data_IF_351596620602
#
_entry.id   IF_351596620602
#
_cell.length_a   1.000
_cell.length_b   1.000
_cell.length_c   1.000
_cell.angle_alpha   90.00
_cell.angle_beta   90.00
_cell.angle_gamma   90.00
#
_symmetry.space_group_name_H-M   'P 1'
#
loop_
_entity.id
_entity.type
_entity.pdbx_description
1 polymer ?
#
# COMPACT_ATOMS: atom_id res chain seq x y z
N UNK A 1 -11.34 -3.31 27.16
CA UNK A 1 -11.03 -2.87 26.26
C UNK A 1 -9.63 -3.27 25.91
N UNK A 2 -8.71 -2.79 26.87
CA UNK A 2 -7.40 -3.15 26.53
C UNK A 2 -7.14 -5.03 26.45
N UNK A 3 -8.33 -5.55 27.23
CA UNK A 3 -7.84 -6.84 27.30
C UNK A 3 -8.47 -7.29 25.79
N UNK A 4 -9.30 -7.38 25.15
CA UNK A 4 -10.32 -7.10 23.89
C UNK A 4 -8.75 -6.71 22.72
N UNK A 5 -8.23 -5.69 22.60
CA UNK A 5 -6.91 -5.43 21.87
C UNK A 5 -5.87 -6.06 22.26
N UNK A 6 -5.52 -6.70 23.55
CA UNK A 6 -4.62 -7.35 23.29
C UNK A 6 -4.70 -8.96 22.49
N UNK A 7 -5.82 -9.53 22.70
CA UNK A 7 -5.97 -10.50 22.14
C UNK A 7 -6.53 -10.63 20.76
N UNK A 8 -6.58 -9.59 20.77
CA UNK A 8 -6.60 -9.33 18.81
C UNK A 8 -5.12 -9.18 18.31
N UNK A 9 -4.10 -8.10 19.00
CA UNK A 9 -3.03 -8.35 18.60
C UNK A 9 -2.08 -9.85 18.40
N UNK A 10 -2.40 -10.24 19.77
CA UNK A 10 -2.24 -11.77 19.78
C UNK A 10 -2.42 -12.73 18.73
N UNK A 11 -3.48 -12.31 18.26
CA UNK A 11 -4.46 -12.98 17.44
C UNK A 11 -3.32 -12.60 15.47
N UNK A 12 -3.40 -11.22 15.85
CA UNK A 12 -2.78 -11.27 14.52
C UNK A 12 -1.38 -11.41 14.39
N UNK A 13 -0.36 -11.36 15.39
CA UNK A 13 0.47 -11.58 14.86
C UNK A 13 0.59 -12.91 14.57
N UNK A 14 0.05 -14.46 15.77
CA UNK A 14 0.24 -15.60 15.32
C UNK A 14 -0.32 -16.08 14.13
N UNK A 15 -1.43 -15.22 13.58
CA UNK A 15 -1.63 -15.22 11.86
C UNK A 15 -0.51 -15.39 10.75
N UNK A 16 0.01 -13.97 11.11
CA UNK A 16 1.28 -13.65 10.41
C UNK A 16 2.25 -14.59 10.59
N UNK A 17 2.86 -14.92 11.91
CA UNK A 17 3.59 -15.92 12.08
C UNK A 17 3.06 -17.46 11.31
N UNK A 18 2.65 -17.86 11.18
CA UNK A 18 1.85 -19.03 10.39
C UNK A 18 2.03 -18.76 9.46
N UNK A 19 1.66 -17.63 8.60
CA UNK A 19 1.70 -17.52 7.12
C UNK A 19 2.88 -17.09 6.83
N UNK A 20 3.87 -16.63 7.34
CA UNK A 20 5.27 -16.57 7.35
C UNK A 20 6.00 -17.46 7.39
N UNK A 21 6.15 -18.18 8.67
CA UNK A 21 6.73 -19.58 8.98
C UNK A 21 6.43 -20.48 8.54
N UNK A 22 5.22 -21.14 7.87
CA UNK A 22 4.58 -22.03 7.98
C UNK A 22 5.34 -23.05 6.68
N UNK A 23 5.56 -22.24 5.71
CA UNK A 23 6.28 -23.09 4.62
C UNK A 23 7.98 -23.27 5.29
N UNK A 24 8.62 -23.02 6.18
CA UNK A 24 9.72 -22.78 6.43
C UNK A 24 10.15 -24.85 6.54
N UNK A 25 11.46 -24.58 6.63
CA UNK A 25 11.97 -25.93 6.67
C UNK A 25 12.01 -26.35 8.35
N UNK A 26 11.74 -25.13 8.95
CA UNK A 26 11.86 -26.11 10.75
C UNK A 26 10.56 -26.46 10.76
N UNK A 27 9.11 -25.51 10.18
CA UNK A 27 8.13 -26.10 10.61
C UNK A 27 7.14 -26.23 9.81
N UNK A 28 7.95 -26.37 8.66
CA UNK A 28 6.57 -27.16 7.19
C UNK A 28 5.87 -28.86 7.42
N UNK A 29 6.52 -29.11 8.29
CA UNK A 29 5.87 -30.97 8.86
C UNK A 29 5.27 -30.33 9.90
N UNK A 30 5.01 -29.65 10.91
CA UNK A 30 4.82 -29.08 12.37
C UNK A 30 3.30 -29.13 11.87
N UNK A 31 2.70 -28.74 13.24
CA UNK A 31 1.18 -27.60 13.38
C UNK A 31 1.36 -26.65 12.37
N UNK A 32 2.01 -25.62 12.83
CA UNK A 32 2.35 -24.89 11.83
C UNK A 32 2.15 -24.82 10.19
N UNK A 33 3.04 -25.70 10.15
CA UNK A 33 2.76 -25.89 8.36
C UNK A 33 1.92 -26.26 8.16
N UNK A 34 0.86 -27.29 8.87
CA UNK A 34 -0.60 -28.13 9.00
C UNK A 34 -1.45 -26.64 8.85
N UNK A 35 -1.49 -25.54 9.52
CA UNK A 35 -2.40 -24.69 9.67
C UNK A 35 -2.05 -23.86 8.85
N UNK A 36 -0.77 -23.26 8.24
CA UNK A 36 -0.42 -22.48 6.91
C UNK A 36 -0.59 -22.95 5.47
N UNK A 37 -1.02 -24.47 5.20
CA UNK A 37 -1.70 -25.50 4.31
C UNK A 37 -3.40 -24.99 4.99
N UNK A 38 -3.33 -25.74 5.84
CA UNK A 38 -5.31 -24.96 5.83
C UNK A 38 -5.74 -23.91 5.78
N UNK A 39 -5.08 -22.53 5.72
CA UNK A 39 -5.38 -21.48 5.69
C UNK A 39 -5.20 -21.27 4.19
N UNK A 40 -3.97 -21.56 3.99
CA UNK A 40 -3.91 -21.25 2.48
C UNK A 40 -4.06 -21.61 0.97
N UNK A 41 -4.68 -22.86 1.67
CA UNK A 41 -5.02 -23.93 0.05
C UNK A 41 -6.51 -24.92 0.54
N UNK A 42 -6.45 -25.27 1.62
CA UNK A 42 -7.79 -26.41 2.73
C UNK A 42 -9.24 -25.05 2.13
N UNK A 43 -8.51 -24.65 3.50
CA UNK A 43 -10.33 -23.84 3.66
C UNK A 43 -11.03 -23.29 2.03
N UNK A 44 -9.95 -22.26 1.17
CA UNK A 44 -10.31 -21.37 -0.30
C UNK A 44 -10.74 -22.80 -1.02
N UNK A 45 -10.10 -24.16 -1.48
CA UNK A 45 -10.84 -25.43 -1.52
C UNK A 45 -12.31 -25.50 -1.10
N UNK A 46 -12.46 -25.73 0.00
CA UNK A 46 -13.87 -25.89 0.71
C UNK A 46 -15.00 -24.75 0.21
N UNK A 47 -14.05 -23.34 0.53
CA UNK A 47 -15.01 -22.53 0.25
C UNK A 47 -15.09 -22.13 -1.12
N UNK A 48 -14.34 -22.56 -2.25
CA UNK A 48 -14.70 -22.29 -3.80
C UNK A 48 -15.45 -23.18 -4.18
N UNK A 49 -15.54 -24.75 -3.37
CA UNK A 49 -16.42 -25.86 -3.46
C UNK A 49 -17.63 -25.36 -3.06
N UNK A 50 -17.89 -24.72 -1.85
CA UNK A 50 -19.53 -24.58 -1.26
C UNK A 50 -19.96 -23.24 -2.15
N UNK A 51 -19.06 -22.34 -2.99
CA UNK A 51 -19.38 -21.12 -3.91
C UNK A 51 -20.01 -21.51 -4.86
N UNK A 52 -19.45 -22.43 -5.69
CA UNK A 52 -19.85 -23.73 -6.92
C UNK A 52 -21.15 -24.05 -6.38
N UNK A 53 -21.64 -24.32 -5.30
CA UNK A 53 -22.84 -25.07 -4.84
C UNK A 53 -23.82 -24.06 -4.90
N UNK A 54 -23.40 -22.89 -3.78
CA UNK A 54 -24.30 -21.89 -4.03
C UNK A 54 -25.00 -20.84 -5.65
N UNK A 55 -24.03 -20.20 -6.23
CA UNK A 55 -23.63 -19.21 -6.98
C UNK A 55 -23.70 -19.99 -8.51
N UNK A 56 -23.26 -21.31 -8.50
CA UNK A 56 -23.12 -22.06 -9.76
C UNK A 56 -21.92 -22.13 -10.35
N UNK A 57 -21.29 -23.36 -10.96
CA UNK A 57 -19.96 -23.30 -11.68
C UNK A 57 -19.37 -22.21 -12.92
N UNK A 58 -21.03 -22.03 -13.60
CA UNK A 58 -20.79 -20.87 -14.41
C UNK A 58 -20.54 -19.09 -14.39
N UNK A 59 -21.45 -19.38 -12.73
CA UNK A 59 -21.00 -17.87 -12.17
C UNK A 59 -19.72 -17.77 -11.48
N UNK A 60 -19.06 -19.29 -10.88
CA UNK A 60 -18.09 -18.99 -10.32
C UNK A 60 -16.93 -18.50 -10.93
N UNK A 61 -16.84 -19.26 -12.50
CA UNK A 61 -15.95 -19.14 -13.72
C UNK A 61 -15.93 -17.69 -14.34
N UNK A 62 -16.99 -16.80 -14.57
CA UNK A 62 -17.33 -15.64 -14.51
C UNK A 62 -16.03 -14.49 -13.45
N UNK A 63 -16.63 -15.18 -12.15
CA UNK A 63 -15.62 -14.32 -10.79
C UNK A 63 -14.20 -14.83 -11.22
N UNK A 64 -13.93 -15.86 -11.22
CA UNK A 64 -12.26 -16.49 -11.59
C UNK A 64 -12.03 -15.30 -12.79
N UNK A 65 -12.92 -15.18 -13.93
CA UNK A 65 -12.67 -14.50 -15.53
C UNK A 65 -12.14 -13.09 -14.63
N UNK A 66 -13.22 -12.11 -14.03
CA UNK A 66 -13.03 -10.97 -13.78
C UNK A 66 -11.47 -11.04 -12.77
N UNK A 67 -11.90 -11.85 -11.54
CA UNK A 67 -10.31 -11.72 -10.64
C UNK A 67 -8.46 -11.91 -11.50
N UNK A 68 -8.69 -13.38 -12.64
CA UNK A 68 -7.68 -13.02 -13.89
C UNK A 68 -7.51 -11.65 -14.32
N UNK A 69 -8.71 -10.83 -14.57
CA UNK A 69 -8.47 -9.90 -14.92
C UNK A 69 -7.91 -8.62 -14.21
N UNK A 70 -8.71 -8.68 -13.32
CA UNK A 70 -8.31 -7.39 -11.98
C UNK A 70 -6.45 -7.54 -11.66
N UNK A 71 -6.22 -8.87 -11.28
CA UNK A 71 -5.30 -9.08 -10.47
C UNK A 71 -3.76 -10.06 -11.64
N UNK A 72 -4.12 -10.38 -12.68
CA UNK A 72 -3.05 -11.03 -13.61
C UNK A 72 -3.15 -10.50 -14.84
N UNK A 73 -3.52 -9.57 -14.89
CA UNK A 73 -3.27 -8.49 -16.41
C UNK A 73 -3.47 -7.16 -16.25
N UNK A 74 -2.81 -6.22 -16.91
CA UNK A 74 -2.64 -5.37 -17.09
C UNK A 74 -3.80 -4.05 -17.42
N UNK A 75 -4.20 -3.59 -16.17
CA UNK A 75 -5.83 -2.84 -16.16
C UNK A 75 -5.86 -1.55 -15.09
N UNK A 76 -6.26 -0.65 -15.40
CA UNK A 76 -6.28 0.32 -14.52
C UNK A 76 -7.20 0.58 -13.00
N UNK A 77 -7.54 -0.55 -13.11
CA UNK A 77 -8.77 -0.89 -11.70
C UNK A 77 -7.89 -0.25 -10.24
N UNK A 78 -6.66 -0.85 -10.33
CA UNK A 78 -6.02 -0.24 -9.30
C UNK A 78 -5.43 1.10 -9.01
N UNK A 79 -5.43 1.52 -10.78
CA UNK A 79 -4.99 3.23 -10.74
C UNK A 79 -6.68 4.34 -9.97
N UNK A 80 -7.66 3.38 -10.72
CA UNK A 80 -8.95 4.21 -10.22
C UNK A 80 -9.13 3.70 -8.90
N UNK A 81 -9.10 2.79 -8.13
CA UNK A 81 -9.13 2.72 -6.57
C UNK A 81 -8.14 3.57 -5.86
N UNK A 82 -7.00 3.81 -6.20
CA UNK A 82 -6.01 4.78 -5.69
C UNK A 82 -6.65 5.98 -5.65
N UNK A 83 -7.18 6.58 -6.70
CA UNK A 83 -7.79 7.68 -7.24
C UNK A 83 -8.87 7.94 -6.06
N UNK A 84 -10.04 6.83 -6.18
CA UNK A 84 -11.09 7.06 -5.41
C UNK A 84 -10.65 7.26 -3.68
N UNK A 85 -9.83 6.43 -3.52
CA UNK A 85 -9.09 6.40 -1.68
C UNK A 85 -8.76 8.08 -1.27
N UNK A 86 -7.63 8.42 -2.48
CA UNK A 86 -6.53 9.87 -2.03
C UNK A 86 -7.81 10.70 -2.43
N UNK A 87 -8.46 11.08 -3.17
CA UNK A 87 -10.26 11.86 -4.16
C UNK A 87 -11.01 11.95 -2.84
N UNK A 88 -11.39 10.53 -2.72
CA UNK A 88 -12.26 10.87 -1.47
C UNK A 88 -11.67 11.28 -0.09
N UNK A 89 -10.86 11.12 0.34
CA UNK A 89 -10.15 11.00 1.63
C UNK A 89 -9.21 12.86 1.53
N UNK A 90 -9.16 13.28 0.39
CA UNK A 90 -9.57 15.01 0.03
C UNK A 90 -10.46 15.49 0.63
N UNK A 91 -11.36 14.70 -0.63
CA UNK A 91 -12.82 15.32 -0.27
C UNK A 91 -13.50 15.34 0.49
N UNK A 92 -13.28 14.59 1.76
CA UNK A 92 -13.98 14.51 2.61
C UNK A 92 -13.09 15.25 3.74
N UNK A 93 -12.12 15.69 3.80
CA UNK A 93 -11.07 16.68 4.63
C UNK A 93 -11.68 17.85 4.04
N UNK A 94 -11.78 18.58 2.72
CA UNK A 94 -12.28 19.83 2.07
C UNK A 94 -13.22 20.04 2.63
N UNK A 95 -14.43 19.09 2.74
CA UNK A 95 -15.74 19.25 3.01
C UNK A 95 -16.06 19.70 4.56
N UNK A 96 -15.32 18.75 5.47
CA UNK A 96 -15.42 18.22 6.36
C UNK A 96 -14.51 18.94 7.47
N UNK A 97 -13.42 19.55 7.21
CA UNK A 97 -12.59 19.27 7.96
C UNK A 97 -11.67 21.07 7.65
N UNK A 98 -11.63 21.15 6.39
CA UNK A 98 -11.17 22.43 5.69
C UNK A 98 -11.24 23.76 6.96
N UNK A 99 -12.81 24.02 6.97
CA UNK A 99 -13.54 25.29 6.99
C UNK A 99 -12.94 25.25 9.01
N UNK A 100 -12.76 24.12 9.91
CA UNK A 100 -12.57 24.06 10.80
C UNK A 100 -11.17 24.11 11.07
N UNK A 101 -10.10 24.48 10.47
CA UNK A 101 -8.65 24.37 10.68
C UNK A 101 -8.30 26.12 11.46
N UNK A 102 -9.49 27.04 11.09
CA UNK A 102 -8.88 28.70 11.60
C UNK A 102 -9.41 28.98 13.37
N UNK A 103 -9.97 27.56 13.47
CA UNK A 103 -10.15 27.33 14.86
C UNK A 103 -9.11 26.39 15.92
N UNK A 104 -8.41 25.92 14.96
CA UNK A 104 -7.15 25.69 15.33
C UNK A 104 -5.68 26.82 15.99
N UNK A 105 -4.78 26.19 16.29
CA UNK A 105 -3.69 26.80 16.40
C UNK A 105 -2.64 27.09 15.34
N UNK A 106 -2.82 26.29 14.17
CA UNK A 106 -2.21 26.68 12.79
C UNK A 106 -2.26 28.02 12.18
N UNK A 107 -0.90 28.14 11.96
CA UNK A 107 -0.96 29.11 10.92
C UNK A 107 -2.18 29.22 9.62
N UNK A 108 -2.47 30.52 9.08
CA UNK A 108 -2.97 30.80 7.74
C UNK A 108 -2.04 30.09 6.65
N UNK A 109 -1.15 30.05 6.75
CA UNK A 109 -0.22 29.44 5.90
C UNK A 109 -0.53 27.40 5.43
N UNK A 110 -1.11 27.45 6.31
CA UNK A 110 -1.60 25.53 6.22
C UNK A 110 -2.46 25.74 5.24
N UNK A 111 -3.38 26.50 5.43
CA UNK A 111 -4.90 26.36 4.71
C UNK A 111 -4.40 27.35 3.29
N UNK A 112 -4.19 28.25 3.03
CA UNK A 112 -3.86 28.72 1.64
C UNK A 112 -2.64 28.68 0.41
N UNK A 113 -1.64 27.81 1.53
CA UNK A 113 -0.71 27.55 0.68
C UNK A 113 -0.21 26.09 1.03
N UNK A 114 0.11 25.41 1.83
CA UNK A 114 0.57 24.36 2.13
C UNK A 114 -0.50 23.15 1.55
N UNK A 115 -1.30 23.26 1.94
CA UNK A 115 -2.62 22.25 1.18
C UNK A 115 -3.00 22.07 0.13
N UNK A 116 -2.95 23.01 -0.98
CA UNK A 116 -3.27 23.06 -2.01
C UNK A 116 -2.09 23.01 -3.19
N UNK A 117 -0.45 22.81 -2.64
CA UNK A 117 0.52 22.35 -3.05
C UNK A 117 0.73 20.71 -2.62
N UNK A 118 0.45 20.69 -1.32
CA UNK A 118 0.23 19.19 -0.74
C UNK A 118 -0.40 18.05 -1.78
N UNK A 119 -2.17 18.57 -2.13
CA UNK A 119 -2.35 18.19 -2.88
C UNK A 119 -2.39 18.07 -4.40
N UNK A 120 -1.72 19.47 -5.24
CA UNK A 120 -1.06 19.18 -6.56
C UNK A 120 0.02 18.09 -6.57
N UNK A 121 1.03 18.53 -5.27
CA UNK A 121 2.08 17.42 -5.72
C UNK A 121 1.81 15.81 -5.98
N UNK A 122 0.98 15.68 -4.43
CA UNK A 122 0.53 14.27 -3.95
C UNK A 122 -0.59 13.75 -6.20
N UNK A 123 -0.90 14.72 -6.72
CA UNK A 123 -1.92 13.75 -8.09
C UNK A 123 -0.37 13.61 -8.96
N UNK A 124 0.45 14.92 -9.11
CA UNK A 124 1.56 15.33 -9.84
C UNK A 124 2.78 13.78 -9.63
N UNK A 125 3.15 13.45 -8.47
CA UNK A 125 3.92 11.97 -8.66
C UNK A 125 3.04 11.23 -8.99
N UNK A 126 1.83 10.59 -8.80
CA UNK A 126 1.52 9.64 -9.04
C UNK A 126 0.49 9.82 -10.41
N UNK A 127 0.48 10.95 -10.92
CA UNK A 127 1.15 10.75 -12.49
C UNK A 127 2.02 10.57 -13.33
N UNK A 128 3.39 11.13 -13.26
CA UNK A 128 4.02 11.11 -13.46
C UNK A 128 5.13 9.63 -13.44
N UNK A 129 4.68 9.05 -12.09
CA UNK A 129 5.00 7.56 -11.53
C UNK A 129 3.64 6.42 -12.85
N UNK A 130 2.79 7.24 -13.77
CA UNK A 130 1.91 6.23 -14.46
C UNK A 130 2.31 6.52 -15.75
N UNK A 131 3.00 7.51 -16.01
CA UNK A 131 3.21 7.98 -17.39
C UNK A 131 4.30 7.52 -17.80
N UNK A 132 5.73 7.66 -17.00
CA UNK A 132 7.34 7.49 -17.44
C UNK A 132 7.01 6.13 -17.44
N UNK A 133 7.73 5.27 -18.72
CA UNK A 133 8.02 3.78 -18.97
C UNK A 133 9.13 3.47 -18.32
N UNK A 134 9.05 2.44 -17.86
CA UNK A 134 9.67 1.62 -16.92
C UNK A 134 11.52 1.49 -18.26
N UNK A 135 11.76 1.54 -19.20
CA UNK A 135 13.04 1.43 -19.67
C UNK A 135 12.81 -0.51 -20.65
N UNK A 136 11.81 -0.18 -21.29
CA UNK A 136 11.67 -1.51 -21.96
C UNK A 136 13.65 -1.59 -23.00
N UNK A 137 13.99 -2.80 -22.98
CA UNK A 137 14.96 -3.73 -23.31
C UNK A 137 14.30 -4.35 -24.87
N UNK A 138 14.39 -3.66 -26.12
CA UNK A 138 14.16 -4.16 -27.59
C UNK A 138 15.20 -4.44 -27.85
N UNK A 139 15.20 -4.73 -29.02
CA UNK A 139 16.30 -5.62 -30.23
C UNK A 139 17.23 -3.89 -30.58
N UNK A 140 16.51 -2.73 -30.38
CA UNK A 140 17.20 -1.80 -31.29
C UNK A 140 18.56 -1.07 -29.92
N UNK A 141 17.69 -1.30 -28.51
CA UNK A 141 18.99 -0.76 -27.22
C UNK A 141 19.21 -2.07 -26.60
N UNK A 142 19.25 -3.12 -27.02
CA UNK A 142 19.47 -4.30 -26.26
C UNK A 142 21.26 -4.29 -25.82
N UNK A 143 22.04 -3.49 -26.59
CA UNK A 143 23.59 -3.46 -26.65
C UNK A 143 24.16 -2.13 -25.62
N UNK A 144 23.27 -0.96 -25.75
CA UNK A 144 23.41 -0.03 -24.48
C UNK A 144 22.65 -0.75 -23.33
N UNK A 145 22.07 -1.35 -23.11
CA UNK A 145 21.21 -2.01 -21.62
C UNK A 145 22.05 -2.73 -21.48
N UNK A 146 22.77 -3.44 -22.23
CA UNK A 146 24.47 -4.45 -21.80
C UNK A 146 25.67 -4.21 -21.45
N UNK A 147 25.81 -3.29 -22.10
CA UNK A 147 27.03 -1.96 -21.55
C UNK A 147 26.74 -1.77 -20.07
N UNK A 148 25.25 -1.04 -19.96
CA UNK A 148 24.97 -0.26 -18.79
C UNK A 148 24.93 -1.33 -17.33
N UNK A 149 24.54 -2.49 -17.81
CA UNK A 149 24.28 -3.98 -16.70
C UNK A 149 25.09 -5.06 -17.42
N UNK A 150 26.76 -4.78 -17.26
CA UNK A 150 27.43 -6.06 -17.32
C UNK A 150 26.59 -7.49 -16.68
N UNK A 151 27.43 -8.53 -17.24
CA UNK A 151 27.60 -9.79 -16.25
C UNK A 151 28.22 -10.03 -15.15
N UNK A 152 28.27 -9.84 -14.19
CA UNK A 152 29.18 -10.71 -13.06
C UNK A 152 29.77 -11.74 -13.11
N UNK A 153 28.70 -12.61 -13.49
CA UNK A 153 29.14 -14.53 -13.67
C UNK A 153 28.94 -15.01 -12.48
N UNK A 154 28.67 -14.38 -11.41
CA UNK A 154 28.34 -14.49 -9.94
C UNK A 154 27.03 -14.99 -9.78
N UNK A 155 25.97 -13.72 -10.07
CA UNK A 155 24.69 -13.78 -10.09
C UNK A 155 23.72 -13.65 -10.87
N UNK A 156 24.65 -12.80 -12.25
CA UNK A 156 24.22 -12.94 -13.69
C UNK A 156 24.86 -13.20 -14.40
N UNK A 157 24.63 -14.53 -15.43
CA UNK A 157 25.13 -15.14 -16.74
C UNK A 157 24.22 -14.14 -17.85
N UNK A 158 24.62 -14.42 -19.11
CA UNK A 158 23.89 -14.67 -20.60
C UNK A 158 22.83 -15.45 -20.22
N UNK A 159 21.98 -14.96 -20.84
CA UNK A 159 20.57 -15.33 -20.88
C UNK A 159 19.54 -14.71 -22.24
N UNK A 160 18.98 -15.65 -22.51
CA UNK A 160 18.19 -15.33 -23.74
C UNK A 160 16.92 -15.09 -23.26
N UNK A 161 15.95 -13.93 -23.66
CA UNK A 161 14.34 -13.74 -23.30
C UNK A 161 13.61 -15.40 -24.26
N UNK A 162 13.41 -16.20 -23.58
CA UNK A 162 12.25 -17.04 -24.74
C UNK A 162 11.32 -16.35 -24.94
N UNK A 163 11.04 -15.44 -24.72
CA UNK A 163 9.34 -14.58 -25.29
C UNK A 163 9.74 -13.29 -26.47
N UNK A 164 10.80 -12.73 -25.98
CA UNK A 164 10.96 -11.26 -26.33
C UNK A 164 12.47 -11.39 -27.63
N UNK A 165 13.02 -12.58 -27.32
CA UNK A 165 14.27 -13.01 -28.34
C UNK A 165 15.35 -12.39 -28.31
N UNK A 166 15.36 -11.55 -27.40
CA UNK A 166 16.42 -10.71 -26.92
C UNK A 166 17.46 -11.54 -25.70
N UNK A 167 18.68 -11.03 -25.91
CA UNK A 167 19.78 -10.71 -24.59
C UNK A 167 19.34 -10.50 -23.73
N UNK A 168 19.16 -10.68 -22.33
CA UNK A 168 18.88 -10.34 -21.22
C UNK A 168 20.30 -9.68 -20.37
N UNK A 169 19.90 -7.98 -20.21
CA UNK A 169 21.12 -7.29 -19.44
C UNK A 169 20.62 -8.17 -18.25
N UNK A 170 22.36 -7.56 -17.36
CA UNK A 170 21.94 -8.35 -15.81
C UNK A 170 20.46 -7.29 -15.08
N UNK A 171 20.53 -8.20 -14.13
CA UNK A 171 19.30 -7.79 -13.79
C UNK A 171 17.60 -7.00 -14.12
N UNK A 172 17.87 -7.69 -15.40
CA UNK A 172 16.73 -7.83 -16.17
C UNK A 172 15.78 -8.79 -16.49
N UNK A 173 14.38 -8.13 -16.68
CA UNK A 173 13.11 -9.51 -16.57
C UNK A 173 12.14 -9.49 -17.32
N UNK A 174 11.51 -10.55 -17.52
CA UNK A 174 10.16 -10.20 -18.39
C UNK A 174 9.13 -9.81 -17.97
N UNK A 175 8.12 -8.77 -18.00
CA UNK A 175 6.82 -9.09 -17.80
C UNK A 175 6.33 -9.52 -18.36
N UNK A 176 5.25 -10.28 -18.13
CA UNK A 176 4.48 -11.02 -18.67
C UNK A 176 2.98 -10.26 -19.14
N UNK A 177 2.59 -9.28 -18.06
CA UNK A 177 2.11 -8.61 -18.00
C UNK A 177 1.92 -7.11 -19.06
N UNK A 178 3.40 -6.91 -19.07
CA UNK A 178 3.52 -5.51 -19.90
C UNK A 178 3.89 -5.92 -21.34
N UNK A 179 4.57 -7.27 -21.48
CA UNK A 179 5.04 -8.26 -22.92
C UNK A 179 5.91 -7.65 -23.06
N UNK A 180 6.71 -7.33 -22.19
CA UNK A 180 8.17 -6.45 -22.37
C UNK A 180 9.44 -6.82 -21.81
N UNK A 181 10.91 -6.84 -22.20
CA UNK A 181 11.58 -6.99 -21.21
C UNK A 181 11.92 -5.52 -20.66
N UNK A 182 12.28 -5.71 -18.90
CA UNK A 182 12.25 -4.27 -18.52
C UNK A 182 14.29 -4.44 -17.42
N UNK A 183 14.52 -3.55 -18.07
CA UNK A 183 16.27 -2.89 -17.69
C UNK A 183 15.74 -2.64 -16.35
N UNK A 184 17.23 -3.51 -15.52
CA UNK A 184 17.04 -3.11 -13.78
C UNK A 184 15.54 -3.87 -13.49
N UNK A 185 14.71 -4.32 -13.77
CA UNK A 185 13.30 -4.75 -13.45
C UNK A 185 13.15 -4.93 -11.59
N UNK A 186 12.55 -4.45 -11.41
CA UNK A 186 11.81 -4.61 -9.54
C UNK A 186 10.77 -5.14 -9.35
N UNK A 187 10.00 -4.72 -10.21
CA UNK A 187 8.39 -5.24 -9.98
C UNK A 187 7.49 -4.78 -11.33
N UNK A 188 6.67 -5.68 -11.22
CA UNK A 188 5.33 -4.77 -11.97
C UNK A 188 4.39 -4.48 -11.14
N UNK A 189 3.95 -2.86 -10.86
CA UNK A 189 2.87 -2.12 -10.07
C UNK A 189 2.00 -2.44 -10.78
N UNK A 190 0.57 -2.37 -10.11
CA UNK A 190 -0.89 -2.58 -10.20
C UNK A 190 -0.95 -0.81 -10.35
N UNK A 191 -0.66 -0.47 -9.23
CA UNK A 191 -0.76 0.60 -8.65
C UNK A 191 -0.89 1.94 -9.31
N UNK A 192 0.49 1.50 -10.52
CA UNK A 192 0.78 2.51 -11.53
C UNK A 192 0.63 2.27 -12.61
N UNK A 193 -0.23 0.98 -12.72
CA UNK A 193 0.11 -0.07 -14.24
C UNK A 193 0.97 0.07 -15.20
N UNK A 194 1.86 -0.49 -14.59
CA UNK A 194 3.59 -0.21 -15.32
C UNK A 194 4.72 -1.29 -14.55
N UNK A 195 5.25 -1.31 -15.35
CA UNK A 195 6.83 -1.73 -14.53
C UNK A 195 7.53 -0.53 -13.86
N UNK A 196 8.03 -1.01 -12.77
CA UNK A 196 9.25 -0.11 -12.08
C UNK A 196 10.58 -1.00 -12.37
N UNK A 197 11.31 0.12 -13.30
CA UNK A 197 12.65 -0.61 -14.00
C UNK A 197 13.68 0.75 -14.06
N UNK A 198 14.38 0.59 -14.81
CA UNK A 198 15.56 1.30 -14.68
C UNK A 198 14.89 3.21 -15.18
N UNK A 199 14.19 3.23 -15.94
CA UNK A 199 13.97 4.73 -16.38
C UNK A 199 13.11 5.33 -15.06
N UNK A 200 12.22 4.44 -14.71
CA UNK A 200 10.49 5.20 -13.72
C UNK A 200 11.41 4.68 -12.32
N UNK A 201 12.40 4.21 -11.63
CA UNK A 201 12.55 3.46 -10.04
C UNK A 201 12.56 5.07 -9.34
N UNK A 202 12.83 6.26 -9.75
CA UNK A 202 13.10 7.13 -8.97
C UNK A 202 11.60 8.00 -8.90
N UNK A 203 11.09 8.26 -9.87
CA UNK A 203 9.53 8.51 -10.11
C UNK A 203 8.49 7.69 -8.83
N UNK A 204 8.59 6.55 -8.82
CA UNK A 204 8.11 5.49 -8.21
C UNK A 204 8.28 5.85 -6.78
N UNK A 205 9.86 6.00 -6.50
CA UNK A 205 9.89 6.33 -4.37
C UNK A 205 9.41 7.58 -4.50
N UNK A 206 9.62 8.70 -5.81
CA UNK A 206 8.37 10.05 -5.18
C UNK A 206 7.35 9.98 -5.30
N UNK A 207 6.65 8.30 -5.98
CA UNK A 207 4.67 8.51 -5.54
C UNK A 207 4.65 8.19 -4.14
N UNK A 208 5.71 7.09 -3.96
CA UNK A 208 5.83 6.66 -2.18
C UNK A 208 5.99 7.84 -1.27
N UNK A 209 6.79 8.22 -1.55
CA UNK A 209 7.33 9.43 -0.69
C UNK A 209 6.23 10.20 -0.31
N UNK A 210 5.17 10.63 -1.61
CA UNK A 210 4.13 11.55 -1.77
C UNK A 210 3.34 10.86 -0.73
N UNK A 211 2.69 9.82 -1.15
CA UNK A 211 1.64 8.70 -0.21
C UNK A 211 2.19 8.85 0.98
N UNK A 212 3.12 9.15 1.64
CA UNK A 212 3.75 9.06 3.45
C UNK A 212 3.43 10.70 3.54
N UNK A 213 4.06 11.32 2.58
CA UNK A 213 4.13 12.50 3.07
C UNK A 213 2.13 13.38 3.20
N UNK A 214 0.83 12.57 2.41
CA UNK A 214 -0.08 12.80 2.77
C UNK A 214 -0.85 12.01 3.87
N UNK A 215 -0.68 10.91 4.02
CA UNK A 215 -0.93 10.11 5.41
C UNK A 215 -0.39 11.22 6.82
N UNK A 216 0.77 11.65 6.67
CA UNK A 216 1.16 11.86 7.88
C UNK A 216 0.71 13.54 7.65
N UNK A 217 0.82 14.02 6.99
CA UNK A 217 0.32 15.60 7.36
C UNK A 217 -1.50 15.47 7.55
N UNK A 218 -1.82 14.59 6.60
CA UNK A 218 -3.18 14.88 6.87
C UNK A 218 -3.71 14.44 8.78
N UNK A 219 -2.96 13.36 8.87
CA UNK A 219 -3.22 12.98 10.28
C UNK A 219 -2.81 13.76 11.25
N UNK A 220 -1.61 14.61 10.90
CA UNK A 220 -1.50 15.81 11.94
C UNK A 220 -2.34 17.13 11.42
N UNK A 221 -2.92 17.50 10.66
CA UNK A 221 -4.19 18.63 10.59
C UNK A 221 -5.36 17.84 11.11
N UNK A 222 -5.62 16.86 10.97
CA UNK A 222 -6.51 16.05 11.76
C UNK A 222 -6.68 15.88 13.15
N UNK A 223 -5.37 15.90 13.78
CA UNK A 223 -4.87 16.11 15.09
C UNK A 223 -5.24 17.18 15.56
N UNK A 224 -4.71 18.34 15.05
CA UNK A 224 -5.20 19.79 14.96
C UNK A 224 -6.65 19.93 15.31
N UNK A 225 -7.20 19.68 14.60
CA UNK A 225 -8.66 19.89 14.56
C UNK A 225 -9.63 19.49 15.77
N UNK A 226 -9.06 18.25 16.32
CA UNK A 226 -9.60 16.92 16.81
C UNK A 226 -9.52 18.11 18.38
N UNK A 227 -8.04 18.67 18.54
CA UNK A 227 -7.45 18.86 19.42
C UNK A 227 -8.11 20.39 20.07
N UNK A 228 -8.31 20.84 19.28
CA UNK A 228 -8.93 22.71 19.03
C UNK A 228 -10.69 22.02 19.36
N UNK A 229 -11.44 21.04 18.79
CA UNK A 229 -12.80 20.93 18.49
C UNK A 229 -12.91 19.86 20.45
N UNK A 230 -11.91 19.24 21.05
CA UNK A 230 -12.18 18.98 22.17
C UNK A 230 -12.07 20.01 22.98
N UNK A 231 -11.18 21.42 23.50
CA UNK A 231 -10.83 21.62 24.38
C UNK A 231 -12.18 23.08 24.04
N UNK A 232 -12.76 23.24 22.68
CA UNK A 232 -14.05 23.77 22.61
C UNK A 232 -15.28 22.87 22.83
N UNK A 233 -15.23 21.94 22.81
CA UNK A 233 -16.28 21.10 23.97
C UNK A 233 -17.15 21.68 25.41
N UNK A 234 -18.21 21.70 25.35
CA UNK A 234 -18.74 21.83 26.96
C UNK A 234 -18.60 20.86 27.66
N UNK A 235 -18.73 19.61 27.78
CA UNK A 235 -18.09 18.34 28.25
C UNK A 235 -16.93 18.97 28.76
N UNK A 236 -15.34 18.35 27.84
CA UNK A 236 -14.51 19.06 28.56
C UNK A 236 -14.48 20.37 29.35
N UNK A 237 -15.08 21.44 28.74
CA UNK A 237 -15.52 22.26 30.17
C UNK A 237 -15.93 22.68 30.95
N UNK A 238 -16.48 21.58 31.33
CA UNK A 238 -17.35 20.78 32.49
C UNK A 238 -16.33 20.53 33.02
N UNK A 239 -15.84 19.20 32.48
CA UNK A 239 -15.00 17.98 33.25
C UNK A 239 -13.55 19.22 33.73
N UNK A 240 -13.18 20.26 33.04
CA UNK A 240 -12.27 20.66 34.07
C UNK A 240 -12.93 22.08 34.96
N UNK A 241 -14.21 22.34 34.90
CA UNK A 241 -14.81 23.17 35.75
C UNK A 241 -14.56 22.77 36.96
N UNK A 242 -15.12 20.97 36.94
CA UNK A 242 -16.22 20.34 38.10
C UNK A 242 -14.77 19.52 38.73
N UNK A 243 -13.43 19.78 38.01
CA UNK A 243 -12.15 18.99 38.52
C UNK A 243 -12.44 17.37 38.61
N UNK A 244 -13.67 16.63 37.78
CA UNK A 244 -13.97 15.67 38.04
C UNK A 244 -13.10 14.93 36.69
N UNK A 245 -12.05 15.36 36.01
CA UNK A 245 -11.32 14.72 35.61
C UNK A 245 -10.29 13.80 36.42
N UNK A 246 -10.19 14.31 37.25
CA UNK A 246 -9.76 13.24 38.63
C UNK A 246 -10.41 12.05 38.72
N UNK A 247 -11.69 11.93 38.12
CA UNK A 247 -12.48 10.74 38.68
C UNK A 247 -12.09 9.80 37.30
N UNK A 248 -11.99 10.67 36.51
CA UNK A 248 -12.09 9.62 35.00
C UNK A 248 -11.07 8.79 35.23
N UNK A 249 -9.63 8.61 35.78
CA UNK A 249 -8.35 7.50 35.92
C UNK A 249 -7.09 7.66 35.34
N UNK A 250 -7.53 8.92 34.12
CA UNK A 250 -6.59 8.98 32.47
C UNK A 250 -5.21 9.00 32.97
N UNK A 251 -4.93 9.83 34.41
CA UNK A 251 -3.67 10.66 35.34
C UNK A 251 -3.36 9.65 36.26
N UNK A 252 -4.17 8.80 36.80
CA UNK A 252 -3.42 8.03 38.43
C UNK A 252 -2.50 7.51 38.34
N UNK A 253 -2.14 6.60 37.02
CA UNK A 253 -1.20 6.23 37.05
C UNK A 253 0.31 6.59 36.33
N UNK A 254 0.38 7.91 36.22
CA UNK A 254 1.50 8.47 35.51
C UNK A 254 2.26 9.46 36.26
N UNK A 255 2.51 8.92 37.82
CA UNK A 255 3.46 9.46 38.23
C UNK A 255 4.57 8.92 37.88
N UNK A 256 5.08 9.07 37.05
CA UNK A 256 6.45 8.92 36.53
C UNK A 256 6.80 10.27 35.64
N UNK A 257 8.15 10.65 36.16
CA UNK A 257 8.85 12.04 35.96
C UNK A 257 8.30 13.58 36.73
N UNK A 258 8.79 14.00 37.57
CA UNK A 258 8.78 15.08 38.37
C UNK A 258 10.19 14.25 39.02
#
# INVERSE_FOLDING_TARGET
MLTILGIYITFILFLVFILLFGPSPRFRFGIVGKLHVFITDTMWTYLGKGMSKVMGERTLTKCHGCWSYLSEQRNPSLQILYLFFITGSIGTFLVCGYDLLPATSLSPIHQNFIIPVMIVFTYACFFVASSVGPGEVSAQNVRSALDAYPYDYLLFDPKICGTCKIQKPARSKHCSMCKMCVARSDHHCGWINQCVGHNNHRYFILFLYSAVQVCWYGSFLVYHIFVSRMYSSSMFKYLVATKRWEQLGFLRDYHIFI
#
